data_IF_588212962003
#
_entry.id   IF_588212962003
#
_cell.length_a   1.000
_cell.length_b   1.000
_cell.length_c   1.000
_cell.angle_alpha   90.00
_cell.angle_beta   90.00
_cell.angle_gamma   90.00
#
_symmetry.space_group_name_H-M   'P 1'
#
loop_
_entity.id
_entity.type
_entity.pdbx_description
1 polymer ?
#
# COMPACT_ATOMS: atom_id res chain seq x y z
N UNK A 1 -8.73 -20.04 -10.56
CA UNK A 1 -8.43 -18.70 -10.78
C UNK A 1 -9.22 -17.99 -9.58
N UNK A 2 -10.13 -17.98 -8.74
CA UNK A 2 -10.19 -17.20 -7.59
C UNK A 2 -9.30 -17.20 -6.56
N UNK A 3 -8.60 -18.08 -6.44
CA UNK A 3 -7.72 -18.14 -5.40
C UNK A 3 -6.25 -16.67 -5.93
N UNK A 4 -5.98 -16.55 -7.20
CA UNK A 4 -5.07 -15.91 -7.67
C UNK A 4 -5.67 -14.41 -8.01
N UNK A 5 -6.82 -14.18 -8.37
CA UNK A 5 -7.70 -13.03 -7.72
C UNK A 5 -7.06 -12.31 -6.17
N UNK A 6 -7.56 -13.73 -5.76
CA UNK A 6 -7.68 -12.86 -4.33
C UNK A 6 -5.91 -12.55 -3.65
N UNK A 7 -5.29 -13.42 -4.01
CA UNK A 7 -3.78 -13.04 -3.29
C UNK A 7 -3.41 -11.85 -4.11
N UNK A 8 -3.79 -11.53 -5.39
CA UNK A 8 -3.28 -10.17 -6.18
C UNK A 8 -3.93 -9.53 -6.05
N UNK A 9 -4.99 -9.19 -5.42
CA UNK A 9 -5.36 -8.07 -4.87
C UNK A 9 -5.14 -8.03 -3.24
N UNK A 10 -4.92 -8.74 -2.35
CA UNK A 10 -4.39 -8.60 -1.76
C UNK A 10 -3.07 -8.15 -1.17
N UNK A 11 -2.47 -8.51 -2.42
CA UNK A 11 -0.66 -7.77 -2.49
C UNK A 11 -0.96 -6.67 -3.18
N UNK A 12 -1.93 -6.26 -3.52
CA UNK A 12 -2.05 -4.74 -4.50
C UNK A 12 -2.55 -4.18 -2.92
N UNK A 13 -3.39 -4.36 -2.22
CA UNK A 13 -3.97 -3.66 -1.03
C UNK A 13 -2.86 -3.44 -0.35
N UNK A 14 -1.65 -4.26 0.09
CA UNK A 14 -0.64 -4.46 1.08
C UNK A 14 0.67 -3.29 0.43
N UNK A 15 0.78 -2.94 -1.16
CA UNK A 15 1.43 -2.10 -1.45
C UNK A 15 0.67 -0.98 -1.85
N UNK A 16 -0.47 -0.97 -1.90
CA UNK A 16 -1.40 1.02 -2.23
C UNK A 16 -1.17 0.85 -0.08
N UNK A 17 -1.78 0.07 0.52
CA UNK A 17 -1.14 0.83 1.82
C UNK A 17 -0.22 0.84 2.53
N UNK A 18 1.29 0.77 1.97
CA UNK A 18 2.02 0.65 2.35
C UNK A 18 2.79 2.31 1.36
N UNK A 19 2.24 2.84 0.45
CA UNK A 19 2.26 3.95 -0.39
C UNK A 19 1.58 5.05 0.07
N UNK A 20 0.12 4.68 0.74
CA UNK A 20 -0.56 5.58 1.42
C UNK A 20 -0.06 5.73 2.97
N UNK A 21 1.18 5.16 3.69
CA UNK A 21 1.96 5.77 4.48
C UNK A 21 3.17 5.90 4.65
N UNK A 22 3.52 5.97 3.29
CA UNK A 22 4.45 7.01 2.41
C UNK A 22 3.76 8.32 2.21
N UNK A 23 2.47 8.00 1.81
CA UNK A 23 2.07 10.11 1.74
C UNK A 23 1.73 10.48 3.02
N UNK A 24 1.41 9.70 4.09
CA UNK A 24 1.38 9.96 4.98
C UNK A 24 2.73 10.81 6.07
N UNK A 25 4.36 10.07 5.45
CA UNK A 25 5.43 10.53 5.68
C UNK A 25 5.66 12.09 4.83
N UNK A 26 5.43 12.33 4.01
CA UNK A 26 5.16 13.54 3.17
C UNK A 26 4.91 14.96 4.11
N UNK A 27 3.53 14.20 4.91
CA UNK A 27 2.57 15.31 5.85
C UNK A 27 3.72 15.38 6.60
N UNK A 28 3.79 14.43 7.07
CA UNK A 28 5.09 14.52 8.60
C UNK A 28 5.97 15.23 8.16
N UNK A 29 6.92 15.05 7.22
CA UNK A 29 8.41 16.20 6.70
C UNK A 29 7.79 17.56 7.01
N UNK A 30 6.54 17.63 6.01
CA UNK A 30 6.00 18.84 6.31
C UNK A 30 6.41 20.02 7.35
N UNK A 31 5.36 18.96 8.45
CA UNK A 31 5.00 19.43 9.65
C UNK A 31 6.01 19.91 10.35
N UNK A 32 7.26 19.29 10.14
CA UNK A 32 8.56 19.62 10.66
C UNK A 32 9.57 20.32 9.84
N UNK A 33 8.96 21.26 8.30
CA UNK A 33 9.15 22.11 7.82
C UNK A 33 10.63 21.66 7.30
N UNK A 34 10.99 20.60 6.69
CA UNK A 34 11.74 19.76 5.80
C UNK A 34 11.42 19.11 4.28
N UNK A 35 10.05 19.23 4.32
CA UNK A 35 9.93 19.08 3.03
C UNK A 35 10.46 19.80 1.82
N UNK A 36 9.89 20.77 2.16
CA UNK A 36 10.81 21.93 0.85
C UNK A 36 11.21 23.04 1.15
N UNK A 37 12.33 23.69 1.18
CA UNK A 37 13.11 24.77 1.48
C UNK A 37 12.17 26.00 1.59
N UNK A 38 11.16 26.23 0.71
CA UNK A 38 9.86 27.25 0.68
C UNK A 38 8.92 26.70 1.78
N UNK A 39 8.87 27.59 2.58
CA UNK A 39 7.61 27.33 3.31
C UNK A 39 6.14 27.32 2.81
N UNK A 40 5.73 27.96 1.89
CA UNK A 40 4.61 27.79 1.45
C UNK A 40 4.15 26.39 0.41
N UNK A 41 5.34 26.46 -0.71
CA UNK A 41 5.50 24.56 -1.50
C UNK A 41 5.58 23.52 -0.03
N UNK A 42 6.52 23.56 0.47
CA UNK A 42 6.14 22.46 1.88
C UNK A 42 4.97 22.34 2.30
N UNK A 43 4.13 23.93 3.08
CA UNK A 43 2.87 23.41 3.08
C UNK A 43 1.81 22.85 1.83
N UNK A 44 1.95 23.12 0.91
CA UNK A 44 1.05 22.51 0.15
C UNK A 44 1.85 21.27 -0.52
N UNK A 45 2.84 20.60 -0.47
CA UNK A 45 3.02 19.32 -0.53
C UNK A 45 2.53 18.52 0.35
N UNK A 46 2.68 18.96 1.70
CA UNK A 46 2.61 17.99 3.19
C UNK A 46 1.03 17.89 2.91
N UNK A 47 0.19 19.23 2.17
CA UNK A 47 -1.40 19.16 2.38
C UNK A 47 -1.95 18.43 1.20
N UNK A 48 -2.29 18.96 -0.18
CA UNK A 48 -2.87 18.72 -0.90
C UNK A 48 -2.19 17.51 -1.97
N UNK A 49 -0.99 17.03 -1.78
CA UNK A 49 -0.34 16.18 -2.31
C UNK A 49 0.11 14.58 -1.61
N UNK A 50 -0.11 14.86 -0.39
CA UNK A 50 0.32 14.23 1.05
C UNK A 50 -1.14 13.62 2.16
N UNK A 51 -1.05 14.66 3.01
CA UNK A 51 -1.65 14.52 4.12
C UNK A 51 -3.49 14.16 3.74
N UNK A 52 -3.48 15.55 3.11
CA UNK A 52 -5.33 15.32 2.44
C UNK A 52 -5.77 14.20 1.52
N UNK A 53 -4.68 13.68 0.92
CA UNK A 53 -4.87 12.14 0.02
C UNK A 53 -5.33 11.45 1.27
N UNK A 54 -4.85 11.08 1.96
CA UNK A 54 -4.39 9.90 3.38
C UNK A 54 -5.60 10.62 4.47
N UNK A 55 -6.51 12.18 4.21
CA UNK A 55 -7.09 12.28 5.17
C UNK A 55 -6.92 12.81 6.52
N UNK A 56 -5.70 13.15 6.40
CA UNK A 56 -4.91 13.69 7.64
C UNK A 56 -4.63 15.34 7.15
N UNK A 57 -4.68 16.35 8.34
CA UNK A 57 -4.50 17.18 8.72
C UNK A 57 -3.30 17.91 8.95
N UNK A 58 -2.69 18.73 8.46
CA UNK A 58 -1.14 19.29 9.32
C UNK A 58 -0.92 20.04 10.29
N UNK A 59 -1.91 20.53 10.62
CA UNK A 59 -1.97 21.34 12.09
C UNK A 59 -2.43 20.02 13.21
N UNK A 60 -3.58 19.36 13.07
CA UNK A 60 -3.45 18.29 13.62
C UNK A 60 -2.31 17.14 13.59
N UNK A 61 -1.89 17.23 12.74
CA UNK A 61 -0.82 15.82 13.04
C UNK A 61 0.71 16.94 13.35
N UNK A 62 0.79 18.46 13.02
CA UNK A 62 1.70 18.98 14.04
C UNK A 62 1.51 19.14 15.45
N UNK A 63 0.51 19.39 15.90
CA UNK A 63 -0.06 18.96 16.85
C UNK A 63 0.53 18.05 17.94
N UNK A 64 -0.43 16.41 17.40
CA UNK A 64 -0.04 15.78 18.10
C UNK A 64 1.37 14.76 18.21
N UNK A 65 2.43 14.93 16.79
CA UNK A 65 3.45 14.70 16.58
C UNK A 65 4.49 15.83 17.17
N UNK A 66 4.87 16.45 16.19
CA UNK A 66 5.88 17.84 16.67
C UNK A 66 5.25 18.47 18.04
N UNK A 67 4.76 18.81 18.47
CA UNK A 67 4.49 19.54 19.93
C UNK A 67 4.14 18.60 20.96
N UNK A 68 3.65 17.16 20.54
CA UNK A 68 3.68 16.79 21.91
C UNK A 68 4.54 15.24 22.04
N UNK A 69 4.46 14.41 20.97
CA UNK A 69 5.19 13.43 20.55
C UNK A 69 6.72 13.69 20.86
N UNK A 70 7.19 14.46 20.53
CA UNK A 70 8.73 14.63 20.38
C UNK A 70 9.49 15.07 21.74
N UNK A 71 8.43 16.03 22.46
CA UNK A 71 8.95 16.66 23.26
C UNK A 71 8.56 16.16 24.88
N UNK A 72 7.23 15.05 24.70
CA UNK A 72 7.20 14.40 25.89
C UNK A 72 6.78 12.86 25.67
N UNK A 73 7.67 12.81 25.05
CA UNK A 73 8.03 11.03 24.55
C UNK A 73 8.04 10.55 25.42
N UNK A 74 6.77 8.87 25.68
CA UNK A 74 6.84 8.08 26.57
C UNK A 74 5.70 9.10 27.81
N UNK A 75 5.10 9.80 28.30
CA UNK A 75 4.60 10.91 28.66
C UNK A 75 3.34 10.60 28.73
N UNK A 76 2.16 11.27 29.93
CA UNK A 76 0.78 11.10 29.57
C UNK A 76 0.61 12.42 28.46
N UNK A 77 1.31 13.19 28.26
CA UNK A 77 1.33 14.12 26.77
C UNK A 77 1.56 13.36 25.43
N UNK A 78 2.05 12.21 25.26
CA UNK A 78 2.56 11.45 24.39
C UNK A 78 1.28 11.07 23.38
N UNK A 79 0.52 11.20 22.65
CA UNK A 79 -0.54 10.59 21.63
C UNK A 79 -0.06 9.27 21.90
N UNK A 80 0.76 8.90 21.24
CA UNK A 80 0.85 7.81 20.61
C UNK A 80 1.55 6.50 21.97
N UNK A 81 2.08 7.07 22.68
CA UNK A 81 2.34 6.70 24.33
C UNK A 81 0.84 6.40 24.53
N UNK A 82 -0.18 7.36 25.06
CA UNK A 82 -1.45 6.41 25.37
C UNK A 82 -1.89 5.96 24.05
N UNK A 83 -2.10 5.86 23.33
CA UNK A 83 -2.33 4.74 21.66
C UNK A 83 -2.26 3.54 22.39
N UNK A 84 -0.92 3.35 22.72
CA UNK A 84 0.38 2.14 23.16
C UNK A 84 -0.61 1.62 24.34
N UNK A 85 -0.96 2.26 25.65
CA UNK A 85 -1.90 2.39 26.54
C UNK A 85 -2.95 1.44 26.42
N UNK A 86 -4.09 2.54 25.88
CA UNK A 86 -5.53 1.55 25.36
C UNK A 86 -5.27 0.51 24.68
N UNK A 87 -4.35 0.44 23.84
CA UNK A 87 -4.03 -0.91 23.02
C UNK A 87 -3.78 -2.49 23.93
N UNK A 88 -3.33 -1.71 25.63
CA UNK A 88 -2.87 -2.65 26.54
C UNK A 88 -1.28 -2.99 26.22
N UNK A 89 -0.35 -2.47 25.30
CA UNK A 89 0.69 -3.07 25.24
C UNK A 89 1.82 -2.14 25.62
N UNK A 90 1.71 -0.96 26.74
CA UNK A 90 1.91 -0.17 27.67
C UNK A 90 1.11 0.22 28.92
N UNK A 91 1.81 0.49 29.94
CA UNK A 91 1.24 0.73 30.79
C UNK A 91 1.02 -0.26 32.42
N UNK A 92 0.29 -0.34 33.29
CA UNK A 92 0.36 -1.11 34.02
C UNK A 92 -0.73 -2.35 33.49
N UNK A 93 -1.16 -2.34 32.63
CA UNK A 93 -1.70 -3.31 31.95
C UNK A 93 -0.56 -4.49 30.66
N UNK A 94 0.33 -4.01 31.12
CA UNK A 94 1.66 -4.91 30.77
C UNK A 94 1.73 -6.03 30.65
N UNK A 95 1.28 -7.24 29.64
CA UNK A 95 1.83 -8.10 29.89
C UNK A 95 1.91 -9.23 28.60
N UNK A 96 2.94 -10.20 28.31
CA UNK A 96 2.96 -10.90 27.38
C UNK A 96 1.67 -11.46 26.31
N UNK A 97 0.88 -11.63 27.33
CA UNK A 97 -0.35 -12.32 26.64
C UNK A 97 -1.58 -11.12 26.00
N UNK A 98 -1.01 -9.88 26.14
CA UNK A 98 -2.05 -8.64 25.80
C UNK A 98 -1.07 -8.10 24.50
N UNK A 99 0.26 -8.20 24.07
CA UNK A 99 0.73 -8.07 23.39
C UNK A 99 0.70 -8.90 21.91
N UNK A 100 0.48 -10.68 22.58
CA UNK A 100 -0.01 -11.35 21.57
C UNK A 100 -1.04 -11.05 20.95
N UNK A 101 -2.09 -10.93 21.90
CA UNK A 101 -3.35 -10.79 21.42
C UNK A 101 -3.13 -9.56 20.76
N UNK A 102 -3.12 -8.61 20.79
CA UNK A 102 -2.56 -7.32 20.08
C UNK A 102 -1.88 -7.18 18.49
N UNK A 103 -1.15 -8.08 18.62
CA UNK A 103 -0.77 -8.96 17.85
C UNK A 103 -1.38 -9.91 16.52
N UNK A 104 -2.06 -10.52 17.16
CA UNK A 104 -3.38 -11.72 16.87
C UNK A 104 -4.21 -10.23 15.91
N UNK A 105 -4.89 -9.36 17.03
CA UNK A 105 -5.69 -8.86 16.28
C UNK A 105 -5.35 -7.51 14.90
N UNK A 106 -4.34 -7.32 14.90
CA UNK A 106 -3.54 -6.88 13.78
C UNK A 106 -4.03 -7.38 12.80
N UNK A 107 -4.67 -8.73 12.38
CA UNK A 107 -5.15 -9.66 11.36
C UNK A 107 -6.76 -9.80 11.44
N UNK A 108 -6.98 -8.87 12.22
CA UNK A 108 -8.09 -8.96 12.83
C UNK A 108 -8.90 -7.16 12.07
N UNK A 109 -10.06 -6.87 12.08
CA UNK A 109 -10.97 -5.63 11.74
C UNK A 109 -10.34 -4.80 12.82
N UNK A 110 -10.67 -5.53 14.22
CA UNK A 110 -10.39 -4.53 15.75
C UNK A 110 -9.25 -3.91 15.91
N UNK A 111 -8.52 -4.51 15.11
CA UNK A 111 -6.89 -3.35 15.57
C UNK A 111 -7.23 -2.09 14.61
N UNK A 112 -7.69 -2.25 13.47
CA UNK A 112 -7.90 -1.08 12.38
C UNK A 112 -9.30 0.06 13.05
N UNK A 113 -9.62 -0.41 13.59
CA UNK A 113 -10.76 0.10 13.94
C UNK A 113 -9.91 1.27 15.44
N UNK A 114 -9.33 0.76 16.32
CA UNK A 114 -8.45 1.20 17.16
C UNK A 114 -7.61 1.78 16.61
N UNK A 115 -6.88 1.76 15.61
CA UNK A 115 -6.05 2.61 15.21
C UNK A 115 -6.22 3.87 14.13
N UNK A 116 -7.44 3.45 13.70
CA UNK A 116 -8.75 4.51 13.15
C UNK A 116 -9.12 5.49 13.83
N UNK A 117 -9.52 5.26 15.40
CA UNK A 117 -10.19 5.99 16.30
C UNK A 117 -9.31 7.18 16.81
N UNK A 118 -7.71 6.50 17.09
CA UNK A 118 -6.74 7.28 17.13
C UNK A 118 -6.70 8.01 15.82
N UNK A 119 -6.54 7.72 14.35
CA UNK A 119 -6.28 8.91 13.66
C UNK A 119 -7.06 10.50 13.40
N UNK A 120 -8.94 9.70 13.90
CA UNK A 120 -9.94 10.71 13.94
C UNK A 120 -9.66 11.70 14.72
N UNK A 121 -9.07 11.21 16.03
CA UNK A 121 -9.23 11.81 17.58
C UNK A 121 -8.08 13.22 17.00
N UNK A 122 -6.96 12.15 16.75
CA UNK A 122 -5.84 12.96 16.80
C UNK A 122 -4.79 13.64 15.45
N UNK A 123 -5.54 13.36 14.53
CA UNK A 123 -4.92 13.15 12.85
C UNK A 123 -5.68 13.75 11.57
N UNK A 124 -7.28 13.16 12.07
CA UNK A 124 -8.26 13.50 11.03
C UNK A 124 -9.17 14.81 11.44
N UNK A 125 -9.72 14.71 12.29
CA UNK A 125 -10.70 16.03 13.37
C UNK A 125 -10.58 16.14 14.58
N UNK A 126 -9.32 17.02 14.66
CA UNK A 126 -8.94 17.03 15.68
C UNK A 126 -9.18 18.87 16.29
N UNK A 127 -9.35 18.54 17.42
CA UNK A 127 -9.55 20.22 18.41
C UNK A 127 -8.77 21.05 17.86
N UNK A 128 -6.85 21.17 17.12
CA UNK A 128 -6.02 21.70 17.00
C UNK A 128 -6.24 22.18 15.40
N UNK A 129 -7.19 21.85 14.70
CA UNK A 129 -7.51 21.80 13.12
C UNK A 129 -7.57 23.25 13.24
N UNK A 130 -7.03 23.86 12.31
CA UNK A 130 -7.10 25.40 11.24
C UNK A 130 -8.95 25.05 10.99
N UNK A 131 -9.56 26.32 10.86
CA UNK A 131 -11.19 26.07 10.56
C UNK A 131 -10.91 26.39 8.84
N UNK A 132 -9.93 26.89 8.37
CA UNK A 132 -9.51 27.01 7.17
C UNK A 132 -9.03 26.25 6.42
N UNK A 133 -7.86 24.96 6.79
CA UNK A 133 -7.53 23.69 7.07
C UNK A 133 -8.66 22.73 6.44
N UNK A 134 -9.70 23.22 7.49
CA UNK A 134 -10.29 22.07 7.64
C UNK A 134 -11.92 21.69 6.60
N UNK A 135 -11.59 23.74 6.55
CA UNK A 135 -12.54 23.86 5.16
C UNK A 135 -11.90 23.61 3.77
N UNK A 136 -10.77 23.52 3.40
CA UNK A 136 -9.81 23.49 2.16
C UNK A 136 -9.84 22.07 2.03
N UNK A 137 -9.46 21.24 3.17
CA UNK A 137 -9.61 19.69 3.08
C UNK A 137 -10.69 18.66 2.64
N UNK A 138 -11.65 19.71 3.38
CA UNK A 138 -13.22 19.32 2.63
C UNK A 138 -13.56 19.33 1.69
N UNK A 139 -13.61 20.78 0.80
CA UNK A 139 -13.98 21.16 -0.06
C UNK A 139 -13.12 19.97 -0.80
N UNK A 140 -11.72 19.80 -0.94
CA UNK A 140 -10.68 19.22 -1.59
C UNK A 140 -11.34 17.74 -1.44
N UNK A 141 -11.79 16.86 -0.96
CA UNK A 141 -12.28 15.80 -0.69
C UNK A 141 -13.58 15.61 -1.20
N UNK A 142 -14.51 16.36 -1.11
CA UNK A 142 -15.75 16.64 -1.59
C UNK A 142 -15.43 16.02 -3.17
N UNK A 143 -14.83 17.30 -4.14
CA UNK A 143 -14.52 17.58 -5.25
C UNK A 143 -14.00 16.02 -5.75
N UNK A 144 -12.87 15.51 -5.28
CA UNK A 144 -12.41 14.38 -5.25
C UNK A 144 -13.55 13.17 -5.30
N UNK A 145 -14.42 13.22 -4.14
CA UNK A 145 -15.50 12.46 -4.25
C UNK A 145 -16.26 12.63 -5.70
N UNK A 146 -17.04 13.89 -6.15
CA UNK A 146 -17.43 14.06 -7.21
C UNK A 146 -17.00 13.69 -8.13
N UNK A 147 -15.51 13.42 -8.79
CA UNK A 147 -14.99 13.32 -10.20
C UNK A 147 -15.10 11.93 -10.28
N UNK A 148 -15.02 10.86 -8.88
CA UNK A 148 -15.30 9.41 -8.67
C UNK A 148 -16.67 9.29 -9.21
N UNK A 149 -17.69 9.76 -8.54
CA UNK A 149 -19.56 9.68 -9.00
C UNK A 149 -19.40 10.44 -10.19
N UNK A 150 -19.12 11.19 -10.92
CA UNK A 150 -19.42 11.86 -12.40
C UNK A 150 -18.63 10.62 -13.02
N UNK A 151 -17.29 10.14 -13.10
CA UNK A 151 -16.89 8.97 -13.80
C UNK A 151 -17.47 7.41 -13.32
N UNK A 152 -18.34 7.14 -12.65
CA UNK A 152 -18.94 5.80 -12.14
C UNK A 152 -17.61 5.24 -11.84
N UNK A 153 -16.52 5.39 -11.32
CA UNK A 153 -15.78 4.32 -10.90
C UNK A 153 -15.33 4.23 -9.50
N UNK A 154 -16.15 4.50 -8.87
CA UNK A 154 -16.36 4.72 -7.12
C UNK A 154 -16.17 3.48 -6.77
N UNK A 155 -16.05 2.52 -7.65
CA UNK A 155 -15.41 0.73 -6.95
C UNK A 155 -13.95 0.69 -7.17
N UNK A 156 -13.47 1.71 -8.15
CA UNK A 156 -11.67 2.11 -8.10
C UNK A 156 -11.39 3.20 -6.43
N UNK A 157 -12.15 3.76 -5.99
CA UNK A 157 -12.29 4.67 -4.90
C UNK A 157 -12.24 3.49 -4.06
N UNK A 158 -12.94 3.01 -3.79
CA UNK A 158 -13.35 1.43 -2.87
C UNK A 158 -12.53 0.75 -2.44
N UNK A 159 -12.08 0.07 -3.57
CA UNK A 159 -11.31 -1.30 -3.63
C UNK A 159 -9.76 -0.86 -3.95
N UNK A 160 -9.62 0.46 -3.98
CA UNK A 160 -7.92 0.72 -4.02
C UNK A 160 -7.44 2.08 -3.34
N UNK A 161 -8.18 2.15 -2.45
CA UNK A 161 -8.18 3.40 -2.05
C UNK A 161 -8.47 3.27 -0.07
N UNK A 162 -9.97 3.07 -0.09
CA UNK A 162 -10.54 3.18 0.97
C UNK A 162 -10.25 1.54 1.81
N UNK A 163 -10.27 0.26 1.09
CA UNK A 163 -9.75 -0.66 1.46
C UNK A 163 -8.46 -0.88 2.29
N UNK A 164 -7.56 -0.79 1.51
CA UNK A 164 -6.24 -0.55 1.75
C UNK A 164 -6.11 0.29 2.91
N UNK A 165 -6.42 1.92 2.75
CA UNK A 165 -6.08 2.73 3.98
C UNK A 165 -6.81 2.30 4.80
N UNK A 166 -8.19 1.78 5.45
CA UNK A 166 -8.72 1.13 6.62
C UNK A 166 -8.20 -0.41 7.24
N UNK A 167 -7.06 -1.08 6.34
CA UNK A 167 -7.00 -2.25 6.01
C UNK A 167 -4.94 -2.24 6.40
N UNK A 168 -4.44 -2.39 5.16
CA UNK A 168 -3.07 -2.41 5.06
C UNK A 168 -2.19 -1.33 5.56
N UNK A 169 -2.91 0.19 5.65
CA UNK A 169 -2.30 1.40 6.20
C UNK A 169 -1.87 1.38 7.45
N UNK A 170 -3.45 0.97 7.57
CA UNK A 170 -2.96 0.68 9.67
C UNK A 170 -2.52 -0.37 10.41
N UNK A 171 -2.51 -1.52 9.84
CA UNK A 171 -1.59 -2.48 10.13
C UNK A 171 -0.05 -1.99 10.10
N UNK A 172 0.38 -1.77 8.43
CA UNK A 172 1.57 -1.10 9.08
C UNK A 172 1.71 -0.15 10.16
N UNK A 173 1.19 1.14 10.36
CA UNK A 173 1.30 2.15 11.05
C UNK A 173 1.60 1.89 12.72
N UNK A 174 0.13 0.32 12.74
CA UNK A 174 0.39 -0.06 14.32
C UNK A 174 1.92 -1.36 14.36
N UNK A 175 2.19 -1.77 13.10
CA UNK A 175 3.61 -2.49 13.30
C UNK A 175 5.04 -1.54 13.40
N UNK A 176 4.95 -0.28 12.80
CA UNK A 176 5.91 0.21 12.76
C UNK A 176 6.11 1.00 14.22
N UNK A 177 4.66 1.38 14.64
CA UNK A 177 4.69 2.28 15.71
C UNK A 177 5.01 1.37 17.20
N UNK A 178 4.78 -0.05 17.55
CA UNK A 178 5.13 -1.06 18.02
C UNK A 178 6.61 -1.64 17.60
N UNK A 179 7.49 -1.48 16.09
CA UNK A 179 8.44 -1.83 16.33
C UNK A 179 9.22 -0.64 16.69
N UNK A 180 9.57 0.11 16.58
CA UNK A 180 10.48 1.77 16.53
C UNK A 180 10.05 2.10 18.42
N UNK A 181 9.17 2.12 19.17
CA UNK A 181 8.76 2.54 20.43
C UNK A 181 8.80 1.19 21.62
N UNK A 182 8.21 -0.06 21.25
CA UNK A 182 8.27 -1.25 22.26
C UNK A 182 9.76 -1.63 22.33
N UNK A 183 9.60 -2.07 23.63
CA UNK A 183 8.91 -1.95 24.97
C UNK A 183 10.07 -0.65 25.51
N UNK A 184 10.92 0.19 24.49
CA UNK A 184 11.70 1.30 25.45
C UNK A 184 11.45 2.29 25.90
N UNK A 185 10.27 3.16 25.85
CA UNK A 185 9.67 4.07 25.99
C UNK A 185 9.29 3.93 27.54
N UNK A 186 8.83 2.35 28.35
CA UNK A 186 8.53 2.35 29.51
C UNK A 186 10.01 1.61 30.55
N UNK A 187 11.06 0.59 29.83
CA UNK A 187 12.07 0.12 30.05
C UNK A 187 13.40 0.44 30.24
N UNK A 188 13.44 1.28 29.12
CA UNK A 188 14.71 2.61 28.60
C UNK A 188 14.79 3.41 29.67
N UNK A 189 16.12 3.51 30.29
CA UNK A 189 16.75 4.92 30.84
C UNK A 189 15.82 6.20 29.78
N UNK A 190 15.58 6.98 30.77
CA UNK A 190 14.73 8.21 29.74
C UNK A 190 15.25 9.44 29.56
N UNK A 191 16.44 8.83 28.54
CA UNK A 191 17.07 9.46 27.79
C UNK A 191 17.04 9.51 26.16
N UNK A 192 16.60 10.42 25.04
CA UNK A 192 16.01 10.77 24.19
C UNK A 192 16.61 9.29 23.53
N UNK A 193 17.91 9.33 23.03
CA UNK A 193 18.95 8.27 22.41
C UNK A 193 17.99 6.37 22.70
N UNK A 194 17.69 6.67 23.86
CA UNK A 194 17.42 5.09 24.72
C UNK A 194 15.50 4.98 24.22
N UNK A 195 14.79 5.79 24.03
CA UNK A 195 13.51 5.98 24.25
C UNK A 195 12.52 5.51 22.71
N UNK A 196 13.61 5.53 21.32
CA UNK A 196 13.02 4.73 20.29
C UNK A 196 14.54 4.29 19.58
N UNK A 197 13.88 3.60 18.43
CA UNK A 197 15.34 3.01 17.86
C UNK A 197 15.12 2.63 15.98
N UNK A 198 16.31 2.65 15.57
CA UNK A 198 16.12 2.48 14.14
C UNK A 198 15.24 0.96 13.65
N UNK A 199 14.33 1.22 12.58
CA UNK A 199 13.94 -0.14 12.08
C UNK A 199 15.23 -0.73 10.79
N UNK A 200 15.99 -1.49 11.15
CA UNK A 200 16.45 -2.07 9.85
C UNK A 200 16.02 -3.58 9.57
N UNK A 201 14.86 -3.92 8.55
CA UNK A 201 14.42 -4.83 8.12
C UNK A 201 15.05 -5.68 6.42
N UNK A 202 15.21 -6.67 5.93
CA UNK A 202 16.03 -7.14 4.73
C UNK A 202 14.72 -6.60 3.67
N UNK A 203 15.34 -6.57 2.44
CA UNK A 203 14.82 -5.41 1.41
C UNK A 203 13.36 -5.57 1.12
N UNK A 204 12.58 -6.87 1.00
CA UNK A 204 11.08 -6.89 1.06
C UNK A 204 10.50 -5.93 2.10
N UNK A 205 10.98 -6.38 3.16
CA UNK A 205 10.19 -6.02 4.59
C UNK A 205 10.55 -4.17 4.42
N UNK A 206 11.64 -3.73 4.01
CA UNK A 206 11.62 -2.33 3.37
C UNK A 206 10.95 -1.61 2.46
N UNK A 207 10.76 -2.55 1.57
CA UNK A 207 9.91 -2.35 0.68
C UNK A 207 8.33 -1.79 1.02
N UNK A 208 7.77 -2.59 2.37
CA UNK A 208 6.59 -2.19 2.52
C UNK A 208 6.71 -1.26 3.96
N UNK A 209 7.36 -1.59 4.83
CA UNK A 209 8.11 -1.15 6.01
C UNK A 209 8.52 0.27 6.33
N UNK A 210 9.83 0.83 5.13
CA UNK A 210 10.57 1.88 5.04
C UNK A 210 10.81 2.73 4.00
N UNK A 211 9.49 3.12 3.73
CA UNK A 211 9.21 3.73 2.55
C UNK A 211 9.53 4.94 3.07
N UNK A 212 10.55 5.98 2.49
CA UNK A 212 10.97 7.18 2.46
C UNK A 212 11.77 7.40 3.57
N UNK A 213 12.63 6.63 3.60
CA UNK A 213 13.69 5.84 5.12
C UNK A 213 13.07 6.16 6.30
N UNK A 214 11.74 5.83 6.27
CA UNK A 214 10.82 5.84 7.83
C UNK A 214 11.91 4.85 8.40
N UNK A 215 12.57 4.08 8.41
CA UNK A 215 13.27 2.95 8.93
C UNK A 215 14.19 3.74 9.89
N UNK A 216 14.63 5.06 9.79
CA UNK A 216 15.59 6.00 10.56
C UNK A 216 14.78 6.53 12.01
N UNK A 217 14.09 5.78 12.29
CA UNK A 217 13.55 6.62 13.41
C UNK A 217 13.83 7.43 14.62
N UNK A 218 15.22 6.24 15.06
CA UNK A 218 15.84 7.36 16.06
C UNK A 218 16.59 7.98 15.62
N UNK A 219 16.68 8.41 14.38
CA UNK A 219 17.70 9.63 13.27
C UNK A 219 16.46 10.57 13.65
N UNK A 220 15.04 10.42 13.50
CA UNK A 220 14.43 11.51 13.17
C UNK A 220 14.10 11.88 14.89
N UNK A 221 14.37 11.39 16.01
CA UNK A 221 13.76 11.70 16.95
C UNK A 221 15.23 12.78 17.47
N UNK A 222 16.28 12.65 17.23
CA UNK A 222 17.07 12.98 17.49
C UNK A 222 17.39 14.48 16.76
N UNK A 223 17.24 14.11 15.26
CA UNK A 223 17.19 15.34 14.41
C UNK A 223 15.76 15.78 13.59
N UNK A 224 14.88 15.73 14.55
CA UNK A 224 13.24 16.60 13.21
C UNK A 224 13.68 17.10 12.14
N UNK A 225 14.97 18.35 12.41
CA UNK A 225 15.06 19.07 11.45
C UNK A 225 15.59 18.46 10.14
N UNK A 226 16.40 17.21 10.60
CA UNK A 226 16.89 16.86 9.29
C UNK A 226 15.89 16.42 8.14
N UNK A 227 16.30 16.63 6.78
CA UNK A 227 15.29 16.09 5.79
C UNK A 227 15.77 14.73 5.35
N UNK A 228 14.80 13.55 5.20
CA UNK A 228 14.63 12.42 5.56
C UNK A 228 16.03 11.71 4.41
N UNK A 229 15.69 12.16 2.97
CA UNK A 229 17.23 11.92 2.21
C UNK A 229 18.95 12.26 3.12
N UNK A 230 18.92 12.99 4.19
CA UNK A 230 19.85 12.43 4.62
C UNK A 230 20.61 11.84 5.68
N UNK A 231 19.04 10.98 6.22
CA UNK A 231 19.49 10.25 7.44
C UNK A 231 20.17 9.32 7.31
N UNK A 232 20.71 8.51 5.99
CA UNK A 232 21.43 7.53 5.57
C UNK A 232 23.39 8.45 5.90
N UNK A 233 23.42 9.55 5.60
CA UNK A 233 24.35 10.25 6.19
C UNK A 233 24.35 10.88 7.36
N UNK A 234 23.52 10.88 8.08
CA UNK A 234 23.51 11.22 9.67
C UNK A 234 23.96 9.71 10.08
N UNK A 235 23.14 8.78 9.90
CA UNK A 235 23.32 7.76 10.48
C UNK A 235 24.95 7.24 10.74
N UNK A 236 25.86 7.22 9.05
CA UNK A 236 26.90 7.00 9.01
C UNK A 236 28.37 7.76 9.76
N UNK A 237 27.93 9.03 10.10
CA UNK A 237 27.90 9.80 11.28
C UNK A 237 28.19 9.49 12.46
N UNK A 238 26.26 9.19 12.98
CA UNK A 238 26.86 8.45 14.47
C UNK A 238 26.86 7.43 14.35
N UNK A 239 26.93 6.15 13.07
CA UNK A 239 27.89 4.97 13.80
C UNK A 239 29.13 5.43 14.43
N UNK A 240 29.92 6.34 14.11
CA UNK A 240 31.25 6.68 15.38
C UNK A 240 31.07 6.94 16.33
N UNK A 241 29.77 6.84 16.80
CA UNK A 241 29.88 7.54 18.67
C UNK A 241 29.14 5.97 19.06
N UNK A 242 30.49 5.58 19.93
CA UNK A 242 30.21 4.04 20.55
C UNK A 242 28.83 3.93 21.15
N UNK A 243 28.26 4.71 21.90
CA UNK A 243 26.88 4.92 22.40
C UNK A 243 25.59 3.99 21.45
N UNK A 244 25.75 5.16 20.45
CA UNK A 244 24.49 4.73 19.19
C UNK A 244 24.81 3.89 18.31
N UNK A 245 26.32 3.20 18.13
CA UNK A 245 26.55 1.85 17.22
C UNK A 245 26.00 0.74 18.31
N UNK A 246 26.28 0.97 19.83
CA UNK A 246 26.08 -0.09 20.33
C UNK A 246 24.24 -0.33 20.46
N UNK A 247 23.17 0.79 20.45
CA UNK A 247 21.79 0.48 20.53
C UNK A 247 21.39 0.56 18.93
N UNK A 248 22.25 0.69 17.68
CA UNK A 248 21.56 -0.16 16.63
C UNK A 248 22.48 -1.60 16.40
N UNK A 249 23.28 -2.16 17.50
CA UNK A 249 23.81 -3.62 17.28
C UNK A 249 22.57 -4.26 18.08
N UNK A 250 21.83 -3.47 19.12
CA UNK A 250 20.74 -4.43 19.52
C UNK A 250 19.46 -4.42 19.12
N UNK A 251 19.24 -3.05 18.76
CA UNK A 251 18.00 -3.35 17.15
C UNK A 251 17.54 -4.16 16.69
N UNK A 252 18.52 -4.20 15.53
CA UNK A 252 19.03 -5.50 14.56
C UNK A 252 18.98 -6.67 15.04
N UNK A 253 19.28 -7.15 16.40
CA UNK A 253 19.34 -8.36 16.65
C UNK A 253 17.41 -8.36 17.44
N UNK A 254 16.46 -8.00 17.36
CA UNK A 254 15.10 -7.85 17.77
C UNK A 254 14.28 -7.82 16.72
N UNK A 255 15.13 -7.72 15.41
CA UNK A 255 14.28 -7.97 14.37
C UNK A 255 13.51 -9.31 13.74
N UNK A 256 12.81 -10.32 14.66
CA UNK A 256 12.60 -11.31 14.25
C UNK A 256 12.96 -12.58 13.95
N UNK A 257 14.38 -12.93 13.87
CA UNK A 257 15.00 -13.51 13.03
C UNK A 257 14.94 -12.85 11.06
N UNK A 258 14.98 -12.23 10.75
CA UNK A 258 14.54 -11.37 9.18
C UNK A 258 15.29 -11.40 8.79
N UNK A 259 16.47 -11.79 8.07
CA UNK A 259 17.87 -11.51 7.72
C UNK A 259 17.78 -10.23 8.22
N UNK A 260 19.05 -9.54 8.84
CA UNK A 260 19.28 -7.94 9.11
C UNK A 260 20.15 -7.69 7.57
N UNK A 261 18.96 -6.96 7.01
CA UNK A 261 19.89 -6.09 5.87
C UNK A 261 20.93 -5.19 6.94
N UNK A 262 22.03 -5.29 6.32
CA UNK A 262 23.15 -4.25 6.71
C UNK A 262 23.48 -3.04 5.66
N UNK A 263 23.29 -2.06 5.56
CA UNK A 263 23.05 -1.22 4.36
C UNK A 263 24.77 -0.87 4.42
N UNK A 264 25.23 -1.49 5.04
CA UNK A 264 26.86 -0.77 5.00
C UNK A 264 27.87 -1.46 4.11
N UNK A 265 26.92 -3.22 4.09
CA UNK A 265 27.83 -3.83 3.23
C UNK A 265 27.61 -3.77 1.46
N UNK A 266 27.21 -2.67 1.27
CA UNK A 266 26.44 -1.87 0.21
C UNK A 266 27.39 -1.25 -0.91
N UNK A 267 28.79 -1.13 -0.54
CA UNK A 267 29.58 -0.29 -1.54
C UNK A 267 29.75 -0.88 -2.91
N UNK A 268 28.96 -1.84 -3.13
CA UNK A 268 29.17 -2.27 -4.71
C UNK A 268 27.30 -2.14 -4.77
N UNK A 269 26.20 -1.92 -4.38
CA UNK A 269 25.08 -1.68 -5.06
C UNK A 269 24.35 -0.83 -5.80
N UNK A 270 25.08 0.32 -5.64
CA UNK A 270 24.67 1.65 -6.20
C UNK A 270 23.51 1.68 -7.02
N UNK A 271 24.89 1.50 -8.53
CA UNK A 271 24.41 1.40 -10.15
C UNK A 271 23.75 -0.03 -10.43
N UNK A 272 23.73 -1.18 -9.87
CA UNK A 272 22.75 -2.34 -10.19
C UNK A 272 21.27 -2.31 -9.92
N UNK A 273 21.00 -1.94 -8.55
CA UNK A 273 19.97 -1.84 -7.68
C UNK A 273 19.14 -0.53 -8.51
N UNK A 274 19.83 0.52 -8.97
CA UNK A 274 19.35 1.86 -9.49
C UNK A 274 18.89 0.98 -10.93
N UNK A 275 19.47 0.34 -11.89
CA UNK A 275 18.97 0.05 -12.79
C UNK A 275 17.77 -0.68 -13.07
N UNK A 276 18.39 -1.92 -11.89
CA UNK A 276 17.22 -2.75 -12.00
C UNK A 276 15.90 -2.61 -11.18
N UNK A 277 15.26 -1.65 -10.28
CA UNK A 277 14.70 -0.96 -10.14
C UNK A 277 14.03 -0.12 -11.22
N UNK A 278 14.60 0.73 -12.10
CA UNK A 278 14.09 1.51 -13.36
C UNK A 278 13.64 0.36 -14.52
N UNK A 279 13.93 -0.63 -14.40
CA UNK A 279 13.72 -1.85 -15.21
C UNK A 279 13.06 -2.38 -14.95
N UNK A 280 12.16 -2.35 -13.77
CA UNK A 280 10.97 -3.24 -12.78
C UNK A 280 9.91 -2.26 -13.01
N UNK A 281 10.55 -0.73 -12.79
CA UNK A 281 9.38 0.28 -12.38
C UNK A 281 9.07 0.44 -14.44
N UNK A 282 10.01 0.21 -15.54
CA UNK A 282 9.55 0.86 -16.78
C UNK A 282 8.41 -0.51 -17.14
N UNK A 283 9.54 -1.34 -16.65
CA UNK A 283 8.39 -2.99 -17.17
C UNK A 283 6.86 -3.09 -16.17
N UNK A 284 6.88 -2.44 -15.56
CA UNK A 284 5.70 -2.25 -14.85
C UNK A 284 4.63 -1.19 -15.59
N UNK A 285 4.75 0.16 -15.67
CA UNK A 285 4.50 0.85 -16.03
C UNK A 285 4.27 0.72 -17.58
N UNK A 286 5.29 -0.21 -18.55
CA UNK A 286 4.86 -1.09 -19.84
C UNK A 286 3.84 -1.52 -19.61
N UNK A 287 3.56 -2.66 -18.43
CA UNK A 287 2.45 -3.53 -18.28
C UNK A 287 0.86 -2.49 -18.12
N UNK A 288 1.23 -1.80 -17.34
CA UNK A 288 0.31 -1.12 -16.61
C UNK A 288 -0.92 -0.12 -17.95
N UNK A 289 0.63 0.29 -18.76
CA UNK A 289 0.25 0.87 -20.28
C UNK A 289 -0.73 -0.05 -21.29
N UNK A 290 0.04 -1.40 -21.38
CA UNK A 290 -0.51 -2.50 -22.13
C UNK A 290 -2.16 -2.50 -21.91
N UNK A 291 -2.43 -2.70 -20.26
CA UNK A 291 -3.69 -3.38 -19.61
C UNK A 291 -4.26 -1.87 -19.23
N UNK A 292 -4.47 -1.19 -19.68
CA UNK A 292 -4.91 0.19 -19.48
C UNK A 292 -5.36 0.72 -21.26
N UNK A 293 -4.54 -0.05 -22.51
CA UNK A 293 -4.70 -0.04 -23.36
C UNK A 293 -5.77 -0.97 -23.94
N UNK A 294 -5.45 -2.06 -23.25
CA UNK A 294 -6.55 -3.36 -23.48
C UNK A 294 -7.89 -3.01 -22.93
N UNK A 295 -8.35 -2.24 -22.18
CA UNK A 295 -9.23 -2.08 -21.04
C UNK A 295 -10.77 -1.75 -21.96
N UNK A 296 -10.60 -0.85 -23.20
CA UNK A 296 -11.77 -0.15 -23.79
C UNK A 296 -12.45 -0.97 -25.10
N UNK A 297 -11.84 -2.26 -25.36
CA UNK A 297 -12.55 -3.11 -25.62
C UNK A 297 -12.55 -4.76 -25.52
N UNK A 298 -12.14 -5.15 -24.57
CA UNK A 298 -11.47 -6.52 -24.30
C UNK A 298 -12.29 -7.73 -24.03
N UNK A 299 -13.76 -7.10 -23.68
CA UNK A 299 -14.64 -8.25 -23.25
C UNK A 299 -15.35 -8.81 -24.77
N UNK A 300 -15.87 -7.44 -25.81
CA UNK A 300 -16.30 -8.11 -27.16
C UNK A 300 -15.28 -8.72 -28.24
N UNK A 301 -14.03 -8.89 -27.94
CA UNK A 301 -12.32 -9.43 -28.44
C UNK A 301 -12.69 -10.84 -27.53
N UNK A 302 -12.85 -11.02 -26.36
CA UNK A 302 -12.53 -12.47 -26.04
C UNK A 302 -12.71 -13.81 -26.93
N UNK A 303 -14.06 -13.68 -27.19
CA UNK A 303 -15.04 -14.55 -28.01
C UNK A 303 -13.88 -14.50 -29.48
N UNK A 304 -13.73 -13.80 -29.87
CA UNK A 304 -12.70 -13.74 -30.98
C UNK A 304 -11.47 -14.50 -31.06
N UNK A 305 -10.90 -13.96 -29.57
CA UNK A 305 -9.41 -13.98 -29.78
C UNK A 305 -9.47 -15.95 -28.98
N UNK A 306 -10.50 -16.08 -28.03
CA UNK A 306 -10.14 -17.66 -27.57
C UNK A 306 -10.09 -18.61 -28.31
N UNK A 307 -11.56 -18.82 -28.64
CA UNK A 307 -12.28 -19.98 -29.69
C UNK A 307 -11.61 -20.20 -31.05
N UNK A 308 -11.62 -19.11 -31.57
CA UNK A 308 -11.18 -18.99 -33.33
C UNK A 308 -10.11 -18.56 -33.97
N UNK A 309 -9.43 -18.02 -33.65
CA UNK A 309 -7.80 -17.43 -34.01
C UNK A 309 -6.72 -18.49 -34.06
N UNK A 310 -5.93 -18.31 -35.12
CA UNK A 310 -4.72 -19.52 -35.35
C UNK A 310 -3.51 -19.27 -34.22
N UNK A 311 -3.43 -18.10 -33.53
CA UNK A 311 -2.45 -17.60 -32.77
C UNK A 311 -2.61 -18.26 -31.67
N UNK A 312 -4.20 -18.18 -30.92
CA UNK A 312 -4.45 -18.54 -29.68
C UNK A 312 -4.65 -20.14 -29.53
N UNK A 313 -4.57 -20.71 -30.67
CA UNK A 313 -4.89 -22.13 -31.00
C UNK A 313 -3.86 -23.18 -30.14
N UNK A 314 -2.47 -23.07 -29.73
CA UNK A 314 -1.89 -23.80 -29.12
C UNK A 314 -2.43 -23.97 -27.68
N UNK A 315 -3.51 -23.09 -27.21
CA UNK A 315 -4.07 -23.29 -25.75
C UNK A 315 -5.57 -23.52 -26.31
N UNK A 316 -6.01 -23.29 -26.88
CA UNK A 316 -7.38 -24.12 -27.54
C UNK A 316 -7.02 -25.95 -27.27
N UNK A 317 -7.87 -26.11 -26.32
CA UNK A 317 -8.46 -27.43 -25.45
C UNK A 317 -7.45 -27.50 -23.84
N UNK A 318 -6.81 -26.67 -24.06
CA UNK A 318 -5.37 -26.84 -22.69
C UNK A 318 -6.47 -26.06 -21.40
N UNK A 319 -6.37 -24.23 -22.12
CA UNK A 319 -6.77 -23.71 -21.04
C UNK A 319 -8.42 -23.20 -21.34
N UNK A 320 -8.94 -23.24 -22.75
CA UNK A 320 -10.36 -22.94 -22.64
C UNK A 320 -10.73 -24.09 -23.56
N UNK A 321 -12.01 -24.79 -23.41
CA UNK A 321 -12.83 -25.46 -24.68
C UNK A 321 -12.88 -24.63 -26.22
N UNK A 322 -12.64 -25.69 -27.26
CA UNK A 322 -12.64 -25.34 -28.70
C UNK A 322 -14.05 -24.96 -29.43
N UNK A 323 -14.68 -23.61 -30.13
CA UNK A 323 -15.78 -23.72 -30.53
C UNK A 323 -17.09 -24.60 -30.14
N UNK A 324 -16.40 -25.91 -31.12
CA UNK A 324 -17.49 -26.75 -31.41
C UNK A 324 -18.41 -27.32 -29.69
N UNK A 325 -16.95 -28.04 -28.84
CA UNK A 325 -17.63 -27.95 -27.66
C UNK A 325 -17.40 -27.17 -26.73
N UNK A 326 -17.59 -25.67 -26.62
CA UNK A 326 -18.72 -24.58 -25.81
C UNK A 326 -19.87 -24.75 -26.73
N UNK A 327 -20.33 -24.50 -27.73
CA UNK A 327 -21.52 -24.56 -28.24
C UNK A 327 -22.37 -25.90 -28.16
N UNK A 328 -21.90 -27.12 -28.02
CA UNK A 328 -22.29 -27.99 -27.37
C UNK A 328 -22.41 -28.40 -25.40
N UNK A 329 -21.53 -27.99 -25.17
CA UNK A 329 -21.39 -28.05 -23.69
C UNK A 329 -22.17 -27.05 -23.21
N UNK A 330 -21.69 -25.75 -23.75
CA UNK A 330 -22.42 -24.83 -22.86
C UNK A 330 -23.34 -23.36 -23.06
N UNK A 331 -23.86 -23.93 -24.37
CA UNK A 331 -24.63 -22.96 -25.29
C UNK A 331 -25.97 -23.90 -25.32
N UNK A 332 -25.73 -25.57 -25.03
CA UNK A 332 -26.46 -26.37 -25.55
C UNK A 332 -26.66 -26.04 -27.12
N UNK A 333 -26.40 -25.74 -27.99
CA UNK A 333 -26.08 -26.22 -29.61
C UNK A 333 -25.67 -27.21 -30.12
N UNK A 334 -26.56 -27.81 -31.16
CA UNK A 334 -26.02 -29.08 -31.95
C UNK A 334 -24.51 -28.69 -32.14
N UNK A 335 -24.20 -27.81 -32.59
CA UNK A 335 -22.68 -27.59 -33.24
C UNK A 335 -22.18 -26.27 -33.13
N UNK A 336 -21.17 -26.00 -33.29
CA UNK A 336 -20.35 -24.86 -33.27
C UNK A 336 -19.46 -24.64 -34.39
N UNK A 337 -19.25 -23.43 -35.04
CA UNK A 337 -18.23 -23.11 -36.10
C UNK A 337 -17.32 -21.78 -35.73
N UNK A 338 -16.19 -21.69 -36.34
CA UNK A 338 -15.55 -20.51 -36.79
C UNK A 338 -16.19 -19.88 -37.64
N UNK A 339 -16.73 -18.52 -37.83
CA UNK A 339 -17.25 -18.06 -38.79
C UNK A 339 -16.46 -16.73 -38.64
N UNK A 340 -15.92 -16.24 -40.32
CA UNK A 340 -15.07 -14.99 -40.60
C UNK A 340 -16.21 -14.06 -39.99
N UNK A 341 -15.95 -12.74 -39.30
CA UNK A 341 -16.94 -11.93 -39.08
C UNK A 341 -15.86 -10.67 -39.86
N UNK A 342 -16.76 -9.89 -40.35
CA UNK A 342 -16.25 -8.22 -40.91
C UNK A 342 -15.57 -7.43 -39.74
N UNK A 343 -15.21 -6.91 -39.97
CA UNK A 343 -14.31 -5.43 -38.92
C UNK A 343 -14.97 -5.83 -37.62
N UNK A 344 -13.82 -6.26 -36.45
CA UNK A 344 -14.19 -5.78 -35.17
C UNK A 344 -13.10 -4.57 -35.28
N UNK A 345 -13.10 -4.05 -34.01
CA UNK A 345 -12.93 -2.62 -33.15
C UNK A 345 -12.07 -3.76 -32.60
N UNK A 346 -11.08 -4.94 -33.15
CA UNK A 346 -10.28 -5.54 -32.11
C UNK A 346 -8.97 -5.61 -31.87
N UNK A 347 -8.69 -5.23 -32.53
CA UNK A 347 -6.94 -5.18 -32.91
C UNK A 347 -6.59 -4.02 -33.63
N UNK A 348 -7.40 -2.60 -33.38
CA UNK A 348 -7.29 -1.30 -34.19
C UNK A 348 -6.75 -0.70 -35.08
N UNK A 349 -7.04 -1.92 -36.51
CA UNK A 349 -7.06 -1.92 -37.72
C UNK A 349 -8.16 -3.34 -38.25
N UNK A 350 -8.76 -2.89 -39.49
CA UNK A 350 -9.78 -4.05 -40.08
C UNK A 350 -8.73 -5.04 -40.36
N UNK A 351 -8.80 -6.17 -40.02
CA UNK A 351 -8.35 -7.39 -40.19
C UNK A 351 -9.67 -8.33 -40.40
N UNK A 352 -9.36 -9.53 -41.23
CA UNK A 352 -10.41 -10.11 -41.01
C UNK A 352 -10.45 -11.29 -39.64
N UNK A 353 -11.44 -11.04 -38.63
CA UNK A 353 -11.67 -11.69 -37.74
C UNK A 353 -12.36 -12.87 -37.32
N UNK A 354 -12.38 -14.42 -36.82
CA UNK A 354 -13.37 -15.22 -36.40
C UNK A 354 -13.71 -15.47 -34.75
N UNK A 355 -15.01 -15.46 -35.15
CA UNK A 355 -15.89 -15.67 -33.45
C UNK A 355 -16.49 -17.07 -34.26
N UNK A 356 -16.80 -17.57 -32.95
CA UNK A 356 -17.54 -18.27 -32.44
C UNK A 356 -18.77 -18.43 -32.61
N UNK A 357 -19.69 -19.26 -33.89
CA UNK A 357 -21.20 -19.13 -33.88
C UNK A 357 -21.67 -20.32 -33.95
N UNK A 358 -22.86 -20.78 -32.91
CA UNK A 358 -23.07 -21.56 -32.27
C UNK A 358 -24.38 -22.14 -33.52
N UNK A 359 -24.95 -23.16 -33.87
CA UNK A 359 -26.21 -23.34 -34.73
C UNK A 359 -26.84 -24.58 -34.36
N UNK A 360 -27.81 -24.57 -34.98
CA UNK A 360 -28.52 -25.96 -35.06
C UNK A 360 -29.67 -26.31 -33.94
N UNK A 361 -30.21 -27.41 -33.18
CA UNK A 361 -31.18 -27.29 -32.36
C UNK A 361 -30.26 -27.27 -30.81
N UNK A 362 -31.34 -25.95 -30.23
CA UNK A 362 -31.23 -25.72 -29.05
C UNK A 362 -31.62 -26.10 -27.93
N UNK A 363 -31.15 -27.05 -26.88
CA UNK A 363 -31.76 -27.68 -25.44
C UNK A 363 -31.51 -27.42 -24.27
N UNK A 364 -32.10 -26.49 -23.78
CA UNK A 364 -32.55 -26.00 -22.34
C UNK A 364 -31.20 -24.30 -22.51
N UNK A 365 -31.10 -24.44 -21.15
CA UNK A 365 -30.70 -22.58 -21.10
C UNK A 365 -29.70 -22.91 -20.36
N UNK A 366 -28.42 -22.17 -21.05
CA UNK A 366 -27.13 -21.64 -20.73
C UNK A 366 -26.65 -22.09 -20.07
N UNK A 367 -25.12 -22.79 -19.34
CA UNK A 367 -24.72 -23.25 -18.51
C UNK A 367 -24.12 -22.18 -18.10
N UNK A 368 -23.94 -21.47 -16.57
CA UNK A 368 -23.20 -20.51 -15.86
C UNK A 368 -21.85 -20.83 -15.99
N UNK A 369 -21.49 -21.87 -16.01
CA UNK A 369 -19.70 -22.16 -15.73
C UNK A 369 -18.57 -22.04 -16.67
N UNK A 370 -19.31 -21.58 -18.06
CA UNK A 370 -18.14 -21.96 -19.02
C UNK A 370 -17.56 -20.84 -19.52
N UNK A 371 -16.07 -20.81 -18.58
CA UNK A 371 -14.92 -20.40 -18.45
C UNK A 371 -13.65 -20.96 -17.96
N UNK A 372 -12.80 -21.06 -17.94
CA UNK A 372 -11.77 -21.68 -18.53
C UNK A 372 -11.25 -23.27 -17.84
N UNK A 373 -11.14 -24.07 -19.04
CA UNK A 373 -11.41 -25.34 -18.76
C UNK A 373 -9.89 -25.94 -17.49
N UNK A 374 -10.48 -27.17 -16.81
CA UNK A 374 -9.49 -27.87 -16.01
C UNK A 374 -9.62 -26.76 -14.42
N UNK A 375 -10.73 -27.19 -13.68
CA UNK A 375 -11.09 -27.48 -12.20
C UNK A 375 -11.91 -27.96 -12.27
N UNK A 376 -12.53 -29.49 -12.39
CA UNK A 376 -13.46 -30.35 -12.42
C UNK A 376 -13.28 -31.25 -10.87
#
# INVERSE_FOLDING_TARGET
MRFVWMFSYFLATCVIGARQRGLARGLHEATHGCFASNKYLNFFLGTFCSGYVVFQSFCGYRASHVRNHHPYLGTDRDPDYQGLKENGICGIQRTRAHVKRYLWSLLCPIASLNYFLYLVKYRIWTKDDDNRETLLRSVYLIILMAIFLYSRRCSLLLFYWIIPYFTAHMWIGSLIELMEHYPMIETAPRIDICLTRNRFCGWLWNFFLGVHNENYHLIHHLFPKVPEWEYHNVHRILMTDVTYASLHKKSVNLNLGLVSYNPFDNHKYSDKSRIIMKALWFSLALLLIILYLGTSNAWDCYETWSRCTGWSSPATGILWQGCPSYCQGCRNAATGSCVQVGTTTCTGKSVTAFQCQCSGRWTGSNKPTCYPAGLG
#
